data_IF_123544720554
#
_entry.id   IF_123544720554
#
_cell.length_a   1.000
_cell.length_b   1.000
_cell.length_c   1.000
_cell.angle_alpha   90.00
_cell.angle_beta   90.00
_cell.angle_gamma   90.00
#
_symmetry.space_group_name_H-M   'P 1'
#
loop_
_entity.id
_entity.type
_entity.pdbx_description
1 polymer ?
#
# COMPACT_ATOMS: atom_id res chain seq x y z
N UNK A 1 6.57 -6.62 -17.03
CA UNK A 1 6.27 -5.95 -15.77
C UNK A 1 7.82 -6.39 -14.66
N UNK A 2 8.93 -5.27 -14.07
CA UNK A 2 10.14 -6.39 -13.51
C UNK A 2 10.11 -5.77 -12.19
N UNK A 3 10.27 -6.38 -10.91
CA UNK A 3 10.09 -6.15 -9.60
C UNK A 3 11.45 -6.03 -9.15
N UNK A 4 12.04 -5.18 -8.50
CA UNK A 4 13.39 -5.12 -7.36
C UNK A 4 13.18 -5.17 -6.16
N UNK A 5 13.31 -5.91 -5.29
CA UNK A 5 13.17 -5.74 -4.00
C UNK A 5 14.56 -5.69 -3.44
N UNK A 6 14.17 -4.24 -2.19
CA UNK A 6 15.50 -4.00 -1.79
C UNK A 6 15.22 -4.53 0.02
N UNK A 7 15.55 -5.33 0.22
CA UNK A 7 15.41 -6.29 1.76
C UNK A 7 17.20 -5.72 2.62
N UNK A 8 16.74 -6.36 3.98
CA UNK A 8 17.67 -5.89 4.37
C UNK A 8 17.22 -5.56 5.89
N UNK A 9 18.48 -5.60 7.06
CA UNK A 9 18.28 -4.63 8.53
C UNK A 9 17.44 -3.27 8.35
N UNK A 10 17.17 -2.36 9.09
CA UNK A 10 17.11 -1.52 9.47
C UNK A 10 18.52 -0.23 9.38
N UNK A 11 18.32 0.48 8.89
CA UNK A 11 19.29 1.92 8.38
C UNK A 11 20.21 1.33 7.71
N UNK A 12 20.30 0.00 6.99
CA UNK A 12 21.63 -0.51 5.69
C UNK A 12 20.98 0.48 4.47
N UNK A 13 20.64 1.05 4.08
CA UNK A 13 20.48 2.13 3.10
C UNK A 13 19.39 1.87 2.20
N UNK A 14 18.19 0.83 2.13
CA UNK A 14 17.50 0.45 1.32
C UNK A 14 16.59 1.18 0.44
N UNK A 15 16.41 2.17 1.54
CA UNK A 15 15.59 3.31 0.82
C UNK A 15 16.60 3.96 -0.70
N UNK A 16 17.63 4.61 -0.11
CA UNK A 16 18.36 5.12 -0.58
C UNK A 16 19.06 4.26 -2.11
N UNK A 17 18.95 2.92 -1.60
CA UNK A 17 19.59 2.26 -2.66
C UNK A 17 18.28 2.31 -3.87
N UNK A 18 16.91 2.13 -3.00
CA UNK A 18 15.89 1.94 -4.41
C UNK A 18 15.56 3.35 -4.89
N UNK A 19 16.22 4.43 -4.33
CA UNK A 19 15.60 5.33 -4.97
C UNK A 19 16.84 6.16 -6.35
N UNK A 20 18.12 5.65 -5.97
CA UNK A 20 19.04 5.45 -6.77
C UNK A 20 19.26 4.86 -7.89
N UNK A 21 18.63 3.43 -7.48
CA UNK A 21 18.05 2.67 -9.05
C UNK A 21 17.01 3.00 -9.38
N UNK A 22 16.02 3.52 -8.99
CA UNK A 22 15.04 4.13 -9.90
C UNK A 22 14.77 5.44 -10.84
N UNK A 23 16.55 6.05 -10.50
CA UNK A 23 16.82 7.11 -10.63
C UNK A 23 17.77 6.85 -12.18
N UNK A 24 18.48 5.54 -12.00
CA UNK A 24 19.66 4.85 -13.34
C UNK A 24 18.54 4.33 -13.91
N UNK A 25 17.45 3.86 -13.68
CA UNK A 25 16.69 2.96 -14.51
C UNK A 25 16.08 4.31 -15.39
N UNK A 26 15.36 5.15 -14.48
CA UNK A 26 14.81 6.23 -15.47
C UNK A 26 15.67 7.04 -16.52
N UNK A 27 17.00 7.00 -15.99
CA UNK A 27 18.01 7.49 -16.95
C UNK A 27 18.37 6.62 -18.48
N UNK A 28 17.67 5.37 -18.41
CA UNK A 28 17.73 4.49 -19.26
C UNK A 28 16.22 4.47 -20.20
N UNK A 29 15.52 5.70 -19.59
CA UNK A 29 13.96 5.47 -20.48
C UNK A 29 13.30 4.86 -19.96
N UNK A 30 13.48 4.00 -18.48
CA UNK A 30 12.69 2.91 -18.15
C UNK A 30 11.33 4.06 -16.97
N UNK A 31 10.44 3.64 -17.22
CA UNK A 31 9.58 4.26 -15.88
C UNK A 31 9.64 3.55 -14.47
N UNK A 32 9.26 4.12 -13.47
CA UNK A 32 9.90 3.31 -12.44
C UNK A 32 8.81 3.70 -11.13
N UNK A 33 8.66 3.12 -10.60
CA UNK A 33 7.57 3.58 -9.45
C UNK A 33 8.26 2.87 -7.94
N UNK A 34 9.15 3.50 -7.37
CA UNK A 34 9.51 3.34 -5.65
C UNK A 34 8.27 3.54 -4.98
N UNK A 35 8.43 1.96 -4.36
CA UNK A 35 7.32 1.36 -3.40
C UNK A 35 8.16 1.39 -1.80
N UNK A 36 7.71 2.02 -0.91
CA UNK A 36 7.82 2.03 0.50
C UNK A 36 7.00 1.27 1.10
N UNK A 37 6.92 0.21 1.63
CA UNK A 37 5.85 -0.44 2.92
C UNK A 37 6.38 -0.57 4.63
N UNK A 38 7.45 0.41 4.74
CA UNK A 38 8.05 0.78 5.71
C UNK A 38 7.18 1.82 6.60
N UNK A 39 6.68 0.97 7.97
CA UNK A 39 6.01 2.29 8.63
C UNK A 39 7.14 3.36 9.01
N UNK A 40 8.00 3.29 9.02
CA UNK A 40 8.89 4.86 9.65
C UNK A 40 9.19 6.18 8.59
N UNK A 41 8.18 6.15 7.35
CA UNK A 41 8.47 7.32 6.76
C UNK A 41 9.60 7.36 5.78
N UNK A 42 10.60 6.09 5.93
CA UNK A 42 11.77 6.74 5.43
C UNK A 42 11.87 6.81 3.68
N UNK A 43 10.63 6.95 3.15
CA UNK A 43 10.83 7.29 1.47
C UNK A 43 10.48 9.10 1.39
N UNK A 44 9.31 9.60 2.66
CA UNK A 44 9.13 10.83 2.51
C UNK A 44 10.61 11.69 3.18
N UNK A 45 11.20 10.70 3.98
CA UNK A 45 12.25 11.80 4.62
C UNK A 45 13.21 11.72 3.50
N UNK A 46 13.98 11.18 2.99
CA UNK A 46 15.05 10.25 1.99
C UNK A 46 14.66 11.61 0.87
N UNK A 47 13.52 11.67 0.38
CA UNK A 47 13.13 12.84 -0.19
C UNK A 47 12.69 14.15 -0.37
N UNK A 48 13.40 14.42 0.93
CA UNK A 48 12.67 15.59 2.06
C UNK A 48 11.17 16.29 1.24
N UNK A 49 10.28 15.83 0.89
CA UNK A 49 9.00 15.71 0.43
C UNK A 49 7.85 14.89 0.85
N UNK A 50 6.40 14.74 1.17
CA UNK A 50 5.56 14.16 1.22
C UNK A 50 5.08 13.23 0.02
N UNK A 51 5.34 11.74 0.60
CA UNK A 51 4.93 10.92 -0.26
C UNK A 51 3.42 9.88 0.72
N UNK A 52 2.39 9.33 0.04
CA UNK A 52 1.87 9.35 0.44
C UNK A 52 1.02 8.03 0.04
N UNK A 53 -0.66 7.40 0.17
CA UNK A 53 -1.07 6.14 -0.69
C UNK A 53 -1.05 6.40 -2.01
N UNK A 54 -1.07 7.51 -2.76
CA UNK A 54 -1.40 7.77 -4.16
C UNK A 54 0.09 8.23 -4.70
N UNK A 55 0.41 7.21 -5.84
CA UNK A 55 1.97 7.59 -6.56
C UNK A 55 2.05 8.99 -6.67
N UNK A 56 3.20 9.49 -6.56
CA UNK A 56 3.02 10.68 -6.78
C UNK A 56 4.50 11.11 -7.72
N UNK A 57 4.40 11.89 -8.70
CA UNK A 57 6.16 12.05 -9.59
C UNK A 57 6.86 12.66 -8.71
N UNK A 58 8.16 12.11 -8.55
CA UNK A 58 9.62 12.47 -7.99
C UNK A 58 9.94 13.48 -9.26
N UNK A 59 10.16 12.98 -10.03
CA UNK A 59 11.24 13.51 -11.13
C UNK A 59 10.50 12.79 -12.52
N UNK A 60 11.45 13.00 -13.95
CA UNK A 60 10.52 12.51 -14.85
C UNK A 60 10.80 11.10 -15.42
N UNK A 61 10.29 9.85 -15.40
CA UNK A 61 10.48 9.07 -15.67
C UNK A 61 10.03 7.81 -13.74
N UNK A 62 10.16 8.91 -12.63
CA UNK A 62 10.13 8.48 -11.26
C UNK A 62 9.11 8.74 -10.63
N UNK A 63 8.25 7.57 -10.04
CA UNK A 63 7.36 8.08 -9.61
C UNK A 63 7.19 7.23 -7.57
N UNK A 64 6.86 7.94 -6.65
CA UNK A 64 7.16 7.18 -5.52
C UNK A 64 6.06 6.81 -4.68
N UNK A 65 5.54 6.16 -3.73
CA UNK A 65 4.12 5.78 -3.07
C UNK A 65 5.03 5.00 -2.12
N UNK A 66 3.86 5.46 -0.81
CA UNK A 66 4.06 4.79 0.34
C UNK A 66 2.78 3.76 1.10
N UNK A 67 3.14 2.90 0.73
CA UNK A 67 1.72 1.70 0.83
C UNK A 67 1.57 1.75 2.66
N UNK A 68 0.87 1.82 3.05
CA UNK A 68 0.34 0.56 4.90
C UNK A 68 -0.36 -0.06 4.71
N UNK A 69 -0.14 -1.09 5.26
CA UNK A 69 -0.84 -2.39 5.02
C UNK A 69 -2.31 -2.12 5.91
N UNK A 70 -1.96 -1.72 7.35
CA UNK A 70 -3.56 -2.06 7.76
C UNK A 70 -4.19 -0.68 6.70
N UNK A 71 -3.82 0.44 6.15
CA UNK A 71 -4.72 1.12 5.72
C UNK A 71 -5.35 0.39 3.88
N UNK A 72 -4.55 -0.36 3.70
CA UNK A 72 -4.53 -0.98 2.21
C UNK A 72 -5.54 -2.24 2.72
N UNK A 73 -5.72 -3.15 3.92
CA UNK A 73 -6.05 -3.84 4.56
C UNK A 73 -7.72 -3.84 5.08
N UNK A 74 -7.83 -2.01 5.05
CA UNK A 74 -9.36 -1.76 5.88
C UNK A 74 -9.94 -1.57 4.28
N UNK A 75 -9.26 -1.06 3.68
CA UNK A 75 -9.83 -0.46 2.23
C UNK A 75 -10.35 -2.13 1.30
N UNK A 76 -8.92 -3.14 1.50
CA UNK A 76 -9.81 -4.44 0.98
C UNK A 76 -11.59 -5.05 1.62
N UNK A 77 -10.75 -4.98 2.78
CA UNK A 77 -11.93 -5.24 4.06
C UNK A 77 -13.38 -4.72 3.48
N UNK A 78 -13.23 -3.65 3.06
CA UNK A 78 -14.66 -3.00 2.89
C UNK A 78 -15.42 -3.17 1.75
N UNK A 79 -14.67 -3.43 0.72
CA UNK A 79 -15.06 -3.99 -0.83
C UNK A 79 -15.50 -5.33 -0.43
N UNK A 80 -14.38 -6.97 0.36
CA UNK A 80 -15.31 -8.19 0.72
C UNK A 80 -16.36 -7.64 1.59
N UNK A 81 -16.68 -6.48 2.49
CA UNK A 81 -18.31 -6.95 3.47
C UNK A 81 -19.00 -6.37 2.46
N UNK A 82 -19.20 -5.49 1.59
CA UNK A 82 -19.64 -4.64 0.52
C UNK A 82 -20.39 -6.07 -0.24
N UNK A 83 -19.14 -6.94 -0.76
CA UNK A 83 -19.67 -8.25 -1.36
C UNK A 83 -20.47 -8.91 -0.57
N UNK A 84 -19.92 -9.55 0.84
CA UNK A 84 -20.57 -10.31 1.52
C UNK A 84 -21.99 -10.05 2.00
N UNK A 85 -22.37 -8.99 2.05
CA UNK A 85 -24.01 -7.66 2.37
C UNK A 85 -24.85 -8.47 1.22
N UNK A 86 -23.66 -8.29 -0.18
CA UNK A 86 -25.00 -8.34 -1.34
C UNK A 86 -25.08 -9.59 -1.36
N UNK A 87 -24.57 -10.97 -1.34
CA UNK A 87 -24.19 -11.92 -1.66
C UNK A 87 -25.93 -12.40 0.15
N UNK A 88 -25.17 -12.30 1.26
CA UNK A 88 -26.18 -12.58 2.37
C UNK A 88 -27.59 -12.23 2.12
N UNK A 89 -27.64 -10.69 1.17
CA UNK A 89 -29.14 -10.59 1.25
C UNK A 89 -29.87 -11.39 -0.01
N UNK A 90 -29.52 -12.24 -0.79
CA UNK A 90 -30.24 -13.04 -1.33
C UNK A 90 -30.50 -14.10 -0.52
N UNK A 91 -29.73 -14.61 0.43
CA UNK A 91 -29.80 -15.89 0.97
C UNK A 91 -30.33 -15.61 2.84
N UNK A 92 -31.01 -14.14 3.28
CA UNK A 92 -30.63 -14.07 4.86
C UNK A 92 -31.97 -12.78 5.38
N UNK A 93 -32.34 -13.05 5.64
CA UNK A 93 -33.52 -11.49 6.60
C UNK A 93 -32.05 -10.72 6.86
N UNK A 94 -32.32 -9.41 6.64
CA UNK A 94 -31.60 -8.28 6.21
C UNK A 94 -30.87 -7.74 7.97
N UNK A 95 -31.64 -8.60 8.88
CA UNK A 95 -31.32 -8.25 10.81
C UNK A 95 -30.11 -9.41 10.49
N UNK A 96 -30.35 -10.71 10.14
CA UNK A 96 -29.17 -11.79 10.38
C UNK A 96 -28.02 -11.44 9.60
N UNK A 97 -27.96 -11.18 8.72
CA UNK A 97 -26.79 -10.57 7.48
C UNK A 97 -26.27 -9.55 8.15
N UNK A 98 -26.20 -8.84 8.87
CA UNK A 98 -25.85 -8.28 10.24
C UNK A 98 -25.05 -8.31 10.96
N UNK A 99 -25.70 -8.82 11.66
CA UNK A 99 -25.20 -10.03 12.55
C UNK A 99 -24.32 -10.71 12.35
N UNK A 100 -23.90 -11.12 11.58
CA UNK A 100 -23.13 -12.89 10.60
C UNK A 100 -22.26 -11.99 10.36
N UNK A 101 -21.82 -10.21 9.76
CA UNK A 101 -21.05 -9.32 9.35
C UNK A 101 -19.87 -9.09 10.54
N UNK A 102 -20.70 -8.97 11.85
CA UNK A 102 -19.78 -8.95 12.89
C UNK A 102 -19.12 -9.51 13.32
N UNK A 103 -18.19 -10.11 12.79
CA UNK A 103 -16.72 -10.80 12.61
C UNK A 103 -15.72 -10.61 13.74
N UNK A 104 -16.15 -11.19 14.82
CA UNK A 104 -15.29 -10.96 16.38
C UNK A 104 -13.56 -10.97 15.84
N UNK A 105 -13.10 -9.67 16.73
CA UNK A 105 -11.58 -9.72 16.21
C UNK A 105 -10.97 -8.80 15.22
N UNK A 106 -12.01 -8.12 14.72
CA UNK A 106 -11.79 -7.15 13.23
C UNK A 106 -11.61 -5.56 13.81
N UNK A 107 -12.66 -5.43 14.97
CA UNK A 107 -12.53 -4.31 15.58
C UNK A 107 -11.33 -3.60 16.41
N UNK A 108 -10.50 -5.18 16.46
CA UNK A 108 -8.92 -4.65 17.07
C UNK A 108 -7.90 -3.93 15.68
N UNK A 109 -8.71 -4.37 14.54
CA UNK A 109 -7.68 -3.67 13.85
C UNK A 109 -7.60 -2.36 13.26
N UNK A 110 -8.22 -1.40 13.75
CA UNK A 110 -8.47 -0.18 13.55
C UNK A 110 -7.46 0.57 14.50
#
# INVERSE_FOLDING_TARGET
MRVLLHTGKGGVGKTTLALASALAAARHGHRVCVLSTDPAHSLADALASPVGPNARRVTPGVWAREIRAQVELDRGWQSVQAWLRELLREEADALVAEELLAFPGIEELV
#
